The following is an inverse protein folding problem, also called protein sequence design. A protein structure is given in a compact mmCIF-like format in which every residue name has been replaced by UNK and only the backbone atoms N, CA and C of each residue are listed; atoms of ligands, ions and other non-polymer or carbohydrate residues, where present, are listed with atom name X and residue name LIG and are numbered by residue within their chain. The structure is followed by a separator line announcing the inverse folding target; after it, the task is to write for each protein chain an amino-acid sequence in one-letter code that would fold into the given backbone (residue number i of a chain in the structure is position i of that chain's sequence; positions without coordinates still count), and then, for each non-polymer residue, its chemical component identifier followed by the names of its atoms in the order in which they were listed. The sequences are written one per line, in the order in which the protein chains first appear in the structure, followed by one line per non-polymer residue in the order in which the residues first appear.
data_IF_126680413969
#
_entry.id   IF_126680413969
#
_cell.length_a   1.000
_cell.length_b   1.000
_cell.length_c   1.000
_cell.angle_alpha   90.00
_cell.angle_beta   90.00
_cell.angle_gamma   90.00
#
_symmetry.space_group_name_H-M   'P 1'
#
loop_
_entity.id
_entity.type
_entity.pdbx_description
1 polymer ?
#
# COMPACT_ATOMS: atom_id res chain seq x y z
N UNK A 1 27.34 -54.43 -33.95
CA UNK A 1 28.75 -53.95 -33.00
C UNK A 1 28.49 -52.34 -33.01
N UNK A 2 27.95 -52.24 -32.68
CA UNK A 2 27.78 -50.94 -31.40
C UNK A 2 28.20 -49.53 -31.59
N UNK A 3 27.48 -48.65 -31.19
CA UNK A 3 27.23 -47.09 -31.42
C UNK A 3 28.15 -46.78 -30.32
N UNK A 4 29.29 -45.45 -30.56
CA UNK A 4 29.73 -44.76 -29.62
C UNK A 4 28.70 -43.62 -29.54
N UNK A 5 28.14 -43.56 -28.68
CA UNK A 5 27.22 -41.86 -28.31
C UNK A 5 28.03 -40.71 -28.10
N UNK A 6 28.26 -39.68 -28.37
CA UNK A 6 28.41 -38.78 -27.95
C UNK A 6 27.48 -37.67 -26.85
N UNK A 7 28.19 -37.28 -25.84
CA UNK A 7 27.68 -37.50 -24.66
C UNK A 7 27.76 -35.69 -24.82
N UNK A 8 26.89 -35.27 -25.18
CA UNK A 8 26.92 -33.58 -25.37
C UNK A 8 25.86 -32.88 -24.26
N UNK A 9 26.34 -33.22 -22.91
CA UNK A 9 25.56 -32.78 -21.78
C UNK A 9 26.49 -31.57 -20.37
N UNK A 10 25.85 -30.64 -20.60
CA UNK A 10 26.60 -29.81 -19.43
C UNK A 10 27.38 -28.24 -20.18
N UNK A 11 26.46 -27.05 -20.57
CA UNK A 11 27.03 -25.89 -20.18
C UNK A 11 25.70 -24.95 -20.49
N UNK A 12 24.91 -24.85 -19.18
CA UNK A 12 23.35 -24.09 -19.64
C UNK A 12 23.27 -23.67 -18.18
N UNK A 13 23.81 -23.54 -17.49
CA UNK A 13 23.63 -23.52 -16.00
C UNK A 13 24.30 -22.14 -15.30
N UNK A 14 24.89 -21.63 -16.44
CA UNK A 14 26.04 -19.92 -15.81
C UNK A 14 25.56 -18.78 -16.10
N UNK A 15 24.62 -18.55 -16.86
CA UNK A 15 24.32 -17.50 -17.24
C UNK A 15 22.93 -16.18 -16.30
N UNK A 16 22.26 -17.64 -15.99
CA UNK A 16 20.88 -16.67 -15.11
C UNK A 16 21.64 -16.14 -13.49
N UNK A 17 22.66 -16.58 -13.25
CA UNK A 17 22.97 -16.08 -11.49
C UNK A 17 23.55 -14.58 -12.13
N UNK A 18 24.13 -14.25 -12.87
CA UNK A 18 24.86 -12.61 -13.17
C UNK A 18 23.89 -12.02 -13.77
N UNK A 19 22.72 -11.89 -14.16
CA UNK A 19 21.61 -11.18 -14.26
C UNK A 19 20.72 -10.85 -13.41
N UNK A 20 20.26 -11.73 -12.08
CA UNK A 20 19.90 -11.29 -11.24
C UNK A 20 20.69 -10.28 -10.48
N UNK A 21 22.22 -10.57 -10.03
CA UNK A 21 22.81 -9.73 -8.97
C UNK A 21 22.72 -8.27 -9.29
N UNK A 22 22.67 -8.37 -10.58
CA UNK A 22 22.57 -6.40 -10.91
C UNK A 22 21.40 -5.62 -10.65
N UNK A 23 20.75 -6.45 -10.19
CA UNK A 23 18.99 -5.97 -10.02
C UNK A 23 18.77 -5.53 -8.08
N UNK A 24 20.12 -6.24 -7.76
CA UNK A 24 19.71 -6.45 -5.98
C UNK A 24 20.60 -5.16 -5.47
N UNK A 25 21.24 -4.30 -6.32
CA UNK A 25 21.95 -2.99 -5.63
C UNK A 25 20.57 -2.42 -5.04
N UNK A 26 20.31 -2.32 -3.83
CA UNK A 26 19.27 -1.87 -3.32
C UNK A 26 19.83 -0.83 -2.22
N UNK A 27 20.14 0.36 -3.09
CA UNK A 27 20.72 1.53 -2.62
C UNK A 27 19.27 1.44 -1.28
N UNK A 28 19.60 1.60 0.23
CA UNK A 28 18.38 1.72 0.81
C UNK A 28 17.59 3.32 0.84
N UNK A 29 16.48 3.40 0.27
CA UNK A 29 15.66 4.65 -0.04
C UNK A 29 14.66 4.50 1.02
N UNK A 30 14.95 5.37 2.10
CA UNK A 30 13.54 5.16 2.78
C UNK A 30 12.43 5.66 2.22
N UNK A 31 11.14 5.16 2.66
CA UNK A 31 9.86 4.88 1.81
C UNK A 31 9.34 6.60 2.00
N UNK A 32 8.77 7.12 0.73
CA UNK A 32 8.37 8.14 0.66
C UNK A 32 6.89 8.50 0.98
N UNK A 33 6.14 9.83 1.45
CA UNK A 33 4.72 9.92 1.96
C UNK A 33 4.39 10.05 0.74
N UNK A 34 3.18 9.21 1.01
CA UNK A 34 1.91 9.83 -0.49
C UNK A 34 1.30 10.52 0.26
N UNK A 35 0.73 11.55 -0.08
CA UNK A 35 -0.36 13.01 -0.36
C UNK A 35 -1.60 12.03 -0.84
N UNK A 36 -2.55 11.77 -0.39
CA UNK A 36 -3.37 11.28 -0.95
C UNK A 36 -4.46 12.49 -1.29
N UNK A 37 -5.10 13.15 -2.55
CA UNK A 37 -5.61 14.35 -3.08
C UNK A 37 -6.43 15.20 -2.29
N UNK A 38 -7.51 13.93 -2.00
CA UNK A 38 -8.67 14.84 -1.36
C UNK A 38 -8.05 15.21 -0.22
N UNK A 39 -7.36 14.58 0.60
CA UNK A 39 -6.99 15.08 2.52
C UNK A 39 -5.49 16.52 1.83
N UNK A 40 -5.01 16.45 1.07
CA UNK A 40 -4.47 17.73 0.60
C UNK A 40 -5.22 18.97 0.96
N UNK A 41 -6.30 19.49 0.88
CA UNK A 41 -7.37 20.25 1.26
C UNK A 41 -7.32 20.39 2.84
N UNK A 42 -7.02 19.32 3.44
CA UNK A 42 -7.21 19.34 4.90
C UNK A 42 -5.23 18.60 5.24
N UNK A 43 -5.02 19.34 4.48
CA UNK A 43 -3.36 18.65 4.96
C UNK A 43 -2.46 20.45 5.06
N UNK A 44 -3.19 20.92 6.19
CA UNK A 44 -2.43 21.74 7.13
C UNK A 44 -1.22 21.21 7.80
N UNK A 45 0.01 21.96 7.61
CA UNK A 45 1.57 21.56 7.99
C UNK A 45 1.07 21.53 9.87
N UNK A 46 1.11 20.43 10.48
CA UNK A 46 0.26 20.03 11.79
C UNK A 46 -1.22 19.30 11.69
N UNK A 47 -1.58 19.25 10.42
CA UNK A 47 -2.99 18.66 10.90
C UNK A 47 -3.42 17.38 10.84
N UNK A 48 -4.14 17.18 12.38
CA UNK A 48 -4.32 15.47 12.86
C UNK A 48 -5.65 14.91 12.23
N UNK A 49 -6.11 15.53 11.14
CA UNK A 49 -7.17 14.66 10.21
C UNK A 49 -7.00 13.60 9.36
N UNK A 50 -6.16 13.55 9.01
CA UNK A 50 -5.93 12.59 8.49
C UNK A 50 -5.04 11.45 8.57
N UNK A 51 -5.27 10.14 9.78
CA UNK A 51 -4.38 9.52 10.49
C UNK A 51 -3.84 8.72 9.65
N UNK A 52 -3.98 8.04 8.27
CA UNK A 52 -3.30 6.98 7.92
C UNK A 52 -2.23 7.45 6.80
N UNK A 53 -1.27 7.58 6.75
CA UNK A 53 0.04 8.09 5.69
C UNK A 53 -0.07 6.42 5.13
N UNK A 54 0.33 6.45 3.66
CA UNK A 54 0.64 5.33 3.09
C UNK A 54 2.21 5.66 2.50
N UNK A 55 3.42 4.58 2.87
CA UNK A 55 4.41 4.93 2.04
C UNK A 55 4.88 3.50 0.73
N UNK A 56 4.52 3.42 -0.17
CA UNK A 56 4.46 2.74 -1.32
C UNK A 56 6.40 2.37 -1.08
N UNK A 57 6.75 1.18 -1.26
CA UNK A 57 8.19 0.65 -1.17
C UNK A 57 8.44 0.37 -2.33
N UNK A 58 7.85 -1.01 -2.85
CA UNK A 58 8.21 -1.22 -4.03
C UNK A 58 7.35 -2.94 -4.62
N UNK A 59 8.28 -3.23 -5.96
CA UNK A 59 7.60 -4.39 -6.33
C UNK A 59 8.48 -5.22 -6.49
N UNK A 60 8.20 -6.44 -6.73
CA UNK A 60 8.40 -7.84 -7.22
C UNK A 60 8.14 -7.93 -8.58
N UNK A 61 8.89 -9.14 -9.41
CA UNK A 61 8.70 -9.67 -10.77
C UNK A 61 6.72 -10.22 -10.82
N UNK A 62 6.87 -11.21 -9.78
CA UNK A 62 5.61 -12.10 -10.09
C UNK A 62 4.75 -11.36 -9.05
N UNK A 63 4.31 -9.83 -8.90
CA UNK A 63 3.18 -9.29 -8.58
C UNK A 63 3.39 -8.82 -6.86
N UNK A 64 4.59 -8.92 -6.19
CA UNK A 64 3.98 -8.75 -4.89
C UNK A 64 4.46 -7.38 -4.78
N UNK A 65 3.88 -7.04 -3.76
CA UNK A 65 4.03 -5.17 -3.43
C UNK A 65 3.97 -4.95 -2.14
N UNK A 66 5.45 -4.10 -1.85
CA UNK A 66 5.44 -3.68 -0.32
C UNK A 66 4.84 -2.06 -0.54
N UNK A 67 4.17 -1.83 1.04
CA UNK A 67 3.74 -1.05 1.46
C UNK A 67 4.04 -0.84 2.59
N UNK A 68 4.26 0.23 3.12
CA UNK A 68 3.90 0.92 4.79
C UNK A 68 2.73 1.67 4.86
N UNK A 69 1.90 1.37 6.32
CA UNK A 69 1.07 2.00 6.76
C UNK A 69 1.49 2.81 8.19
N UNK A 70 1.37 4.37 8.42
CA UNK A 70 1.34 4.82 9.43
C UNK A 70 0.29 5.33 9.76
N UNK A 71 -0.03 4.97 10.83
CA UNK A 71 -1.36 5.47 11.95
C UNK A 71 -0.51 6.62 13.08
N UNK A 72 -0.28 7.74 12.98
CA UNK A 72 0.03 8.66 13.89
C UNK A 72 -0.93 9.80 14.38
N UNK A 73 -0.94 10.00 15.77
CA UNK A 73 -2.01 10.59 16.14
C UNK A 73 -1.22 11.19 17.42
N UNK A 74 -1.50 12.52 17.96
CA UNK A 74 -1.02 13.44 19.22
C UNK A 74 -2.61 14.02 19.45
N UNK A 75 -3.22 13.58 20.17
CA UNK A 75 -4.08 14.45 21.03
C UNK A 75 -3.80 14.90 22.34
N UNK A 76 -4.99 15.60 23.06
CA UNK A 76 -5.22 16.10 24.34
C UNK A 76 -4.49 14.57 25.62
N UNK A 77 -4.90 13.35 25.43
CA UNK A 77 -5.30 12.09 25.97
C UNK A 77 -4.17 10.83 25.78
N UNK A 78 -3.26 11.12 24.92
CA UNK A 78 -2.52 10.98 24.14
C UNK A 78 -1.43 11.01 22.86
N UNK A 79 -0.67 10.32 22.85
CA UNK A 79 0.41 9.82 21.42
C UNK A 79 -0.01 8.39 21.40
N UNK A 80 -0.05 7.82 19.56
CA UNK A 80 -0.54 7.07 19.00
C UNK A 80 0.15 6.89 17.84
N UNK A 81 0.63 5.87 18.11
CA UNK A 81 1.92 5.20 16.70
C UNK A 81 1.40 4.05 16.52
N UNK A 82 0.92 3.80 15.57
CA UNK A 82 0.20 2.34 14.63
C UNK A 82 1.11 2.26 13.30
N UNK A 83 2.02 1.86 13.38
CA UNK A 83 3.05 1.35 11.87
C UNK A 83 3.10 0.15 11.85
N UNK A 84 2.10 -0.41 10.54
CA UNK A 84 2.71 -1.42 9.77
C UNK A 84 3.12 -1.73 8.27
N UNK A 85 4.38 -2.51 8.10
CA UNK A 85 5.03 -2.93 6.71
C UNK A 85 4.35 -4.35 6.49
N UNK A 86 3.74 -4.06 5.25
CA UNK A 86 2.95 -5.17 4.30
C UNK A 86 3.54 -5.43 3.57
N UNK A 87 3.98 -6.65 2.77
CA UNK A 87 4.71 -7.34 1.67
C UNK A 87 3.18 -8.28 1.50
N UNK A 88 2.13 -7.88 0.42
CA UNK A 88 1.09 -8.82 -0.11
C UNK A 88 1.78 -9.04 -1.83
N UNK A 89 0.94 -10.48 -1.67
CA UNK A 89 0.72 -11.16 -3.17
C UNK A 89 -0.50 -10.52 -4.21
N UNK A 90 -0.49 -9.80 -4.82
CA UNK A 90 -1.40 -8.60 -5.28
C UNK A 90 -2.35 -9.42 -6.39
N UNK A 91 -2.17 -10.96 -6.55
CA UNK A 91 -2.56 -12.05 -7.75
C UNK A 91 -3.90 -12.54 -6.94
N UNK A 92 -3.37 -13.00 -5.30
CA UNK A 92 -4.34 -13.69 -4.74
C UNK A 92 -4.95 -12.57 -3.40
N UNK A 93 -4.48 -11.15 -3.39
CA UNK A 93 -4.81 -10.56 -2.29
C UNK A 93 -4.53 -11.18 -1.15
N UNK A 94 -3.12 -11.68 -0.85
CA UNK A 94 -2.54 -12.47 0.41
C UNK A 94 -1.84 -11.94 1.05
N UNK A 95 -1.87 -11.66 2.28
CA UNK A 95 -0.45 -11.02 3.37
C UNK A 95 0.43 -11.82 2.90
N UNK A 96 1.73 -11.82 2.59
CA UNK A 96 2.71 -13.27 2.81
C UNK A 96 3.95 -12.53 4.13
N UNK A 97 3.63 -11.64 4.40
CA UNK A 97 4.96 -10.86 5.65
C UNK A 97 4.33 -9.72 6.16
N UNK A 98 3.80 -9.25 7.20
CA UNK A 98 3.74 -8.56 7.58
C UNK A 98 4.41 -7.73 9.34
N UNK A 99 4.94 -6.34 9.27
CA UNK A 99 5.49 -6.53 10.97
C UNK A 99 4.95 -5.16 11.49
N UNK A 100 4.59 -4.98 12.42
CA UNK A 100 3.26 -4.39 12.90
C UNK A 100 3.95 -3.75 14.86
N UNK A 101 4.23 -2.15 14.63
CA UNK A 101 4.45 -1.88 15.72
C UNK A 101 2.61 -0.67 16.47
N UNK A 102 2.61 -1.26 17.61
CA UNK A 102 1.09 -0.29 17.92
C UNK A 102 1.56 0.58 19.50
N UNK A 103 1.68 1.36 19.52
CA UNK A 103 1.74 2.01 20.87
C UNK A 103 0.88 2.93 20.99
N UNK A 104 -0.40 3.25 21.85
CA UNK A 104 -1.39 3.62 22.35
C UNK A 104 -0.77 4.21 24.16
N UNK A 105 -0.88 6.10 23.77
CA UNK A 105 -0.55 6.85 25.23
C UNK A 105 1.32 6.90 25.62
N UNK A 106 1.74 4.93 25.63
CA UNK A 106 2.85 5.65 26.11
C UNK A 106 3.97 5.25 24.98
N UNK A 107 4.40 5.90 24.54
CA UNK A 107 5.64 5.82 23.65
C UNK A 107 7.20 5.60 23.75
N UNK A 108 7.61 4.81 23.58
CA UNK A 108 9.23 4.61 23.90
C UNK A 108 10.01 5.40 23.86
N UNK A 109 10.83 5.91 24.15
CA UNK A 109 11.85 7.42 24.12
C UNK A 109 12.62 6.77 22.91
N UNK A 110 12.82 6.28 22.22
CA UNK A 110 13.57 5.76 21.15
C UNK A 110 12.66 6.29 19.71
N UNK A 111 11.36 6.48 20.00
CA UNK A 111 10.16 6.92 18.93
C UNK A 111 9.23 7.97 19.39
N UNK A 112 9.90 8.88 20.24
CA UNK A 112 9.22 9.99 20.64
C UNK A 112 9.22 10.89 19.49
N UNK A 113 8.14 11.67 19.40
CA UNK A 113 7.20 12.09 18.32
C UNK A 113 7.49 13.90 18.34
N UNK A 114 8.31 14.31 19.21
CA UNK A 114 8.75 15.54 19.79
C UNK A 114 9.74 15.51 19.80
N UNK A 115 10.70 16.78 19.41
CA UNK A 115 12.43 17.14 19.61
C UNK A 115 11.67 18.57 20.41
N UNK A 116 12.33 18.59 21.91
CA UNK A 116 12.16 19.61 23.02
C UNK A 116 13.21 20.69 21.93
N UNK A 117 13.08 22.00 22.28
CA UNK A 117 13.59 23.17 22.40
C UNK A 117 14.27 23.55 23.42
N UNK A 118 15.45 24.20 23.25
CA UNK A 118 16.10 24.78 24.66
C UNK A 118 15.45 25.90 25.90
N UNK A 119 13.84 26.17 25.19
CA UNK A 119 13.14 26.84 25.89
C UNK A 119 12.42 25.73 26.84
N UNK A 120 11.96 24.56 26.26
CA UNK A 120 11.20 23.65 26.72
C UNK A 120 9.50 23.40 25.74
N UNK A 121 9.86 23.84 24.78
CA UNK A 121 8.91 23.54 23.82
C UNK A 121 9.00 22.43 22.88
N UNK A 122 7.71 21.65 22.93
CA UNK A 122 7.90 20.48 22.03
C UNK A 122 7.69 20.78 20.97
N UNK A 123 8.30 20.24 19.50
CA UNK A 123 8.09 20.30 18.26
C UNK A 123 8.00 18.87 17.72
N UNK A 124 6.44 18.62 17.03
CA UNK A 124 6.41 17.47 16.59
C UNK A 124 7.35 17.32 15.29
N UNK A 125 8.02 15.94 15.13
CA UNK A 125 8.73 15.57 14.26
C UNK A 125 8.56 15.35 12.92
N UNK A 126 7.09 14.92 12.78
CA UNK A 126 6.22 14.48 11.61
C UNK A 126 6.57 13.00 10.96
N UNK A 127 5.38 12.88 10.69
CA UNK A 127 5.28 11.42 10.00
C UNK A 127 6.50 11.05 9.39
N UNK A 128 7.03 11.46 8.31
CA UNK A 128 7.99 11.26 7.54
C UNK A 128 9.71 10.96 7.93
N UNK A 129 9.77 11.82 9.15
CA UNK A 129 10.79 11.53 10.45
C UNK A 129 10.69 10.30 11.18
N UNK A 130 9.03 10.26 11.78
CA UNK A 130 8.74 9.12 12.73
C UNK A 130 9.17 7.92 11.63
N UNK A 131 8.50 7.51 10.20
CA UNK A 131 8.60 6.69 9.40
C UNK A 131 10.20 6.39 9.51
N UNK A 132 11.36 7.40 9.11
CA UNK A 132 12.80 7.06 9.03
C UNK A 132 13.37 6.02 10.03
N UNK A 133 12.69 6.89 11.37
CA UNK A 133 13.29 6.27 12.58
C UNK A 133 12.61 4.69 13.28
N UNK A 134 11.69 4.26 12.58
CA UNK A 134 11.07 3.16 12.40
C UNK A 134 12.07 1.80 11.46
N UNK A 135 11.92 2.98 10.23
CA UNK A 135 12.75 2.19 9.34
C UNK A 135 13.87 1.59 9.64
N UNK A 136 15.29 2.68 10.26
CA UNK A 136 16.22 2.27 10.28
C UNK A 136 16.44 1.87 11.90
N UNK A 137 15.69 1.59 12.61
CA UNK A 137 15.62 0.51 13.70
C UNK A 137 15.22 -0.74 13.34
N UNK A 138 14.66 -1.17 12.46
CA UNK A 138 14.03 -1.93 11.66
C UNK A 138 14.94 -2.51 10.82
N UNK A 139 15.74 -2.16 9.70
CA UNK A 139 16.18 -1.76 8.21
C UNK A 139 17.05 -3.29 8.32
N UNK A 140 17.52 -3.61 9.19
CA UNK A 140 18.25 -5.30 9.02
C UNK A 140 17.22 -6.25 8.58
N UNK A 141 15.97 -6.36 9.16
CA UNK A 141 14.63 -7.02 9.11
C UNK A 141 14.28 -6.72 8.03
N UNK A 142 13.67 -5.53 7.70
CA UNK A 142 12.61 -5.00 6.84
C UNK A 142 13.71 -5.21 5.40
N UNK A 143 15.15 -5.19 5.25
CA UNK A 143 16.06 -5.76 4.16
C UNK A 143 15.61 -7.41 3.67
N UNK A 144 16.17 -7.69 4.65
CA UNK A 144 16.11 -9.01 4.79
C UNK A 144 14.98 -9.23 4.01
N UNK A 145 13.77 -9.54 4.63
CA UNK A 145 12.03 -9.23 3.99
C UNK A 145 12.25 -8.66 2.90
N UNK A 146 12.60 -7.89 2.50
CA UNK A 146 12.57 -7.17 0.99
C UNK A 146 13.40 -8.27 -0.16
N UNK A 147 14.35 -8.59 0.63
CA UNK A 147 15.92 -9.61 -0.44
C UNK A 147 14.75 -11.08 -0.67
N UNK A 148 14.50 -11.15 0.79
CA UNK A 148 13.68 -12.24 0.70
C UNK A 148 12.32 -12.79 -0.45
N UNK A 149 11.52 -11.44 -0.78
CA UNK A 149 10.48 -11.56 -1.53
C UNK A 149 10.73 -10.63 -2.56
N UNK A 150 11.81 -10.57 -2.94
CA UNK A 150 12.52 -10.01 -4.63
C UNK A 150 11.87 -8.62 -4.26
N UNK A 151 11.49 -7.89 -3.70
CA UNK A 151 10.93 -6.41 -3.74
C UNK A 151 12.14 -5.60 -4.34
N UNK A 152 12.21 -5.48 -5.08
CA UNK A 152 12.77 -3.50 -5.83
C UNK A 152 12.07 -2.43 -5.26
N UNK A 153 12.66 -1.91 -4.68
CA UNK A 153 12.51 -0.74 -4.09
C UNK A 153 12.38 0.37 -5.00
N UNK A 154 11.90 1.15 -5.50
CA UNK A 154 11.46 2.74 -6.27
C UNK A 154 10.45 3.33 -6.34
N UNK A 155 10.37 4.47 -6.73
CA UNK A 155 9.46 5.83 -6.84
C UNK A 155 8.01 4.97 -7.25
N UNK A 156 7.07 5.05 -6.51
CA UNK A 156 5.76 3.78 -6.48
C UNK A 156 5.08 5.56 -6.72
N UNK A 157 4.49 6.26 -7.36
CA UNK A 157 3.55 7.45 -7.57
C UNK A 157 2.12 6.68 -7.18
N UNK A 158 0.88 7.16 -6.49
CA UNK A 158 -0.14 6.77 -6.75
C UNK A 158 -0.78 7.73 -8.07
N UNK A 159 -1.23 6.62 -9.34
CA UNK A 159 -1.84 7.43 -10.44
C UNK A 159 -3.50 7.62 -9.93
N UNK A 160 -3.81 7.91 -11.09
CA UNK A 160 -5.49 8.28 -10.67
C UNK A 160 -5.64 7.51 -11.99
N UNK A 161 -7.15 6.80 -11.71
CA UNK A 161 -8.06 6.74 -13.06
C UNK A 161 -9.07 7.87 -13.41
N UNK A 162 -9.04 7.07 -15.48
CA UNK A 162 -9.17 6.22 -15.68
C UNK A 162 -7.78 6.15 -16.02
N UNK A 163 -6.94 4.78 -16.29
CA UNK A 163 -5.71 4.29 -17.01
C UNK A 163 -5.92 3.97 -17.86
N UNK A 164 -5.00 4.59 -19.08
CA UNK A 164 -5.00 4.32 -20.64
C UNK A 164 -3.48 3.50 -20.38
N UNK A 165 -4.10 1.86 -21.02
CA UNK A 165 -3.21 1.59 -21.68
C UNK A 165 -3.55 0.62 -23.01
N UNK A 166 -2.58 0.87 -23.84
CA UNK A 166 -2.61 -0.10 -25.33
C UNK A 166 -3.58 1.07 -26.10
N UNK A 167 -4.49 -0.04 -26.54
CA UNK A 167 -5.83 0.88 -27.11
C UNK A 167 -6.91 0.76 -25.82
N UNK A 168 -6.83 0.46 -24.87
CA UNK A 168 -7.68 0.56 -23.99
C UNK A 168 -7.98 1.18 -22.76
N UNK A 169 -9.04 1.62 -22.12
CA UNK A 169 -9.06 2.38 -20.93
C UNK A 169 -9.86 1.89 -20.00
N UNK A 170 -9.58 1.85 -19.32
CA UNK A 170 -9.41 1.20 -17.86
C UNK A 170 -10.01 2.16 -16.41
N UNK A 171 -11.38 2.40 -16.03
CA UNK A 171 -12.18 3.02 -15.11
C UNK A 171 -11.98 1.96 -14.22
N UNK A 172 -12.16 2.69 -12.37
CA UNK A 172 -12.56 2.04 -11.17
C UNK A 172 -13.25 2.65 -10.10
N UNK A 173 -14.31 2.05 -9.98
CA UNK A 173 -15.09 3.01 -8.99
C UNK A 173 -16.01 2.19 -8.19
N UNK A 174 -16.36 2.71 -6.60
CA UNK A 174 -16.73 2.57 -5.77
C UNK A 174 -18.63 2.42 -6.38
N UNK A 175 -19.45 1.12 -6.47
CA UNK A 175 -19.95 1.30 -6.17
C UNK A 175 -21.00 0.78 -5.02
N UNK A 176 -22.19 1.65 -4.50
CA UNK A 176 -22.63 1.55 -3.29
C UNK A 176 -23.68 0.65 -3.84
N UNK A 177 -24.14 -0.15 -2.84
CA UNK A 177 -24.95 -0.69 -3.28
C UNK A 177 -26.67 -0.20 -3.25
N UNK A 178 -27.53 -0.68 -3.93
CA UNK A 178 -29.09 -0.28 -4.07
C UNK A 178 -29.60 0.99 -3.27
N UNK A 179 -29.06 2.30 -3.46
CA UNK A 179 -29.78 2.69 -2.76
C UNK A 179 -31.12 3.50 -2.37
N UNK A 180 -31.71 2.52 -1.53
CA UNK A 180 -33.01 3.08 -1.26
C UNK A 180 -32.78 3.39 0.37
N UNK A 181 -31.60 3.19 0.86
CA UNK A 181 -30.91 3.10 2.41
C UNK A 181 -30.36 4.34 2.49
N UNK A 182 -29.92 5.35 1.57
CA UNK A 182 -29.27 6.30 2.07
C UNK A 182 -29.37 7.58 2.67
N UNK A 183 -30.27 6.69 3.99
CA UNK A 183 -30.03 7.66 5.76
C UNK A 183 -28.40 7.64 5.85
N UNK A 184 -28.13 8.58 6.29
CA UNK A 184 -26.46 9.12 6.51
C UNK A 184 -26.14 8.34 7.73
N UNK A 185 -26.94 7.11 7.93
CA UNK A 185 -26.47 6.56 9.39
C UNK A 185 -26.45 4.72 8.66
N UNK A 186 -26.68 4.25 7.79
CA UNK A 186 -26.64 2.81 7.71
C UNK A 186 -25.34 2.61 6.89
N UNK A 187 -24.64 1.23 7.81
CA UNK A 187 -23.46 0.99 7.16
C UNK A 187 -23.71 0.37 5.84
N UNK A 188 -24.00 0.54 4.55
CA UNK A 188 -23.79 -0.04 2.94
C UNK A 188 -22.50 -0.93 2.63
N UNK A 189 -23.14 -1.76 1.88
CA UNK A 189 -21.96 -2.60 1.42
C UNK A 189 -20.96 -2.14 0.20
N UNK A 190 -20.02 -2.07 0.62
CA UNK A 190 -19.26 -1.06 -0.37
C UNK A 190 -18.44 -2.59 -1.41
N UNK A 191 -18.19 -2.27 -2.28
CA UNK A 191 -17.91 -3.23 -3.95
C UNK A 191 -17.13 -2.30 -4.49
N UNK A 192 -15.72 -2.41 -5.04
CA UNK A 192 -15.35 -1.69 -6.05
C UNK A 192 -15.39 -2.54 -7.39
N UNK A 193 -15.50 -1.97 -8.33
CA UNK A 193 -15.02 -2.77 -9.96
C UNK A 193 -14.27 -1.60 -10.54
N UNK A 194 -14.30 -2.68 -11.60
CA UNK A 194 -12.95 -1.90 -12.89
C UNK A 194 -14.13 -2.17 -14.03
N UNK A 195 -14.23 -1.18 -15.27
CA UNK A 195 -14.83 -1.48 -16.30
C UNK A 195 -13.55 -0.92 -17.34
N UNK A 196 -13.24 -1.96 -18.31
CA UNK A 196 -12.41 -1.81 -19.39
C UNK A 196 -13.57 -1.86 -20.84
N UNK A 197 -13.05 -0.53 -21.28
CA UNK A 197 -14.16 -0.58 -22.79
C UNK A 197 -14.16 -1.76 -23.45
N UNK A 198 -12.81 -2.28 -23.58
CA UNK A 198 -12.88 -3.52 -24.75
C UNK A 198 -12.91 -4.58 -23.94
N UNK A 199 -12.84 -4.86 -22.48
CA UNK A 199 -13.02 -6.37 -21.78
C UNK A 199 -14.24 -6.51 -20.94
N UNK A 200 -14.83 -5.39 -21.00
CA UNK A 200 -16.21 -5.45 -19.79
C UNK A 200 -15.75 -4.85 -18.40
N UNK A 201 -16.20 -5.82 -17.35
CA UNK A 201 -16.37 -5.18 -15.48
C UNK A 201 -16.25 -6.40 -15.77
N UNK A 202 -15.34 -6.36 -13.93
CA UNK A 202 -14.78 -7.21 -12.93
C UNK A 202 -14.91 -6.79 -11.70
N UNK A 203 -15.20 -7.70 -10.87
CA UNK A 203 -15.02 -7.65 -9.29
C UNK A 203 -13.32 -7.02 -9.14
N UNK A 204 -13.32 -5.96 -8.32
CA UNK A 204 -12.45 -6.15 -7.49
C UNK A 204 -11.88 -5.76 -5.69
N UNK A 205 -13.01 -5.81 -5.20
CA UNK A 205 -13.04 -5.60 -3.86
C UNK A 205 -14.37 -5.96 -3.52
N UNK A 206 -14.89 -6.16 -2.37
CA UNK A 206 -15.84 -6.62 -2.06
C UNK A 206 -17.40 -7.44 -2.27
N UNK A 207 -16.67 -8.58 -2.33
CA UNK A 207 -18.03 -9.34 -2.76
C UNK A 207 -18.34 -10.11 -1.68
N UNK A 208 -18.01 -9.27 -0.25
CA UNK A 208 -18.44 -10.10 1.15
C UNK A 208 -19.06 -8.62 1.85
N UNK A 209 -19.40 -7.56 0.93
CA UNK A 209 -20.09 -6.34 1.57
C UNK A 209 -19.45 -6.19 3.21
N UNK A 210 -17.91 -4.84 2.99
CA UNK A 210 -17.30 -4.43 4.57
C UNK A 210 -18.30 -3.41 4.69
N UNK A 211 -19.05 -3.63 5.53
CA UNK A 211 -19.88 -2.42 6.29
C UNK A 211 -19.15 -0.71 6.62
N UNK A 212 -19.68 -0.07 5.72
CA UNK A 212 -18.70 1.21 5.94
C UNK A 212 -19.77 2.41 5.78
N UNK A 213 -19.72 3.64 5.84
CA UNK A 213 -20.26 4.84 5.38
C UNK A 213 -20.21 5.09 4.59
N UNK A 214 -19.33 4.51 3.59
CA UNK A 214 -18.80 5.46 2.38
C UNK A 214 -17.03 4.93 2.26
N UNK A 215 -16.82 5.60 1.15
CA UNK A 215 -15.45 5.18 1.10
C UNK A 215 -14.98 5.76 -0.32
N UNK A 216 -13.83 5.76 -1.13
CA UNK A 216 -13.35 6.21 -2.32
C UNK A 216 -12.13 5.32 -3.14
N UNK A 217 -12.62 5.37 -4.03
CA UNK A 217 -11.28 4.36 -4.56
C UNK A 217 -10.15 5.80 -5.11
N UNK A 218 -9.39 6.05 -4.32
CA UNK A 218 -7.94 6.91 -3.84
C UNK A 218 -7.10 7.06 -5.60
N UNK A 219 -6.62 5.57 -6.20
CA UNK A 219 -5.95 5.58 -6.95
C UNK A 219 -5.33 4.17 -7.23
N UNK A 220 -4.35 4.22 -8.20
CA UNK A 220 -3.65 2.63 -7.60
C UNK A 220 -1.87 3.13 -7.99
N UNK A 221 -1.30 2.06 -7.47
CA UNK A 221 0.28 1.78 -7.45
C UNK A 221 0.14 1.07 -8.55
N UNK A 222 0.74 1.14 -10.00
CA UNK A 222 1.35 0.18 -10.95
C UNK A 222 2.48 -0.37 -10.98
N UNK A 223 2.45 -1.49 -11.10
CA UNK A 223 3.87 -2.43 -11.66
C UNK A 223 5.06 -2.27 -12.26
N UNK A 224 5.74 -1.65 -12.47
CA UNK A 224 6.65 -1.25 -13.10
C UNK A 224 6.80 -2.78 -14.03
N UNK A 225 6.49 -3.75 -13.67
CA UNK A 225 7.20 -5.37 -14.31
C UNK A 225 6.18 -6.05 -14.43
N UNK A 226 5.29 -6.03 -13.64
CA UNK A 226 3.86 -6.90 -14.78
C UNK A 226 2.33 -5.95 -14.75
N UNK A 227 1.21 -6.77 -15.01
CA UNK A 227 -0.11 -6.17 -15.65
C UNK A 227 -0.51 -5.95 -14.58
N UNK A 228 -0.43 -6.26 -13.17
CA UNK A 228 -0.77 -5.97 -11.61
C UNK A 228 -0.53 -4.86 -11.59
N UNK A 229 -2.09 -4.23 -10.33
CA UNK A 229 -2.21 -2.91 -10.01
C UNK A 229 -2.34 -3.01 -8.45
N UNK A 230 -2.18 -2.04 -7.47
CA UNK A 230 -2.44 -1.97 -5.97
C UNK A 230 -3.48 -0.64 -6.24
N UNK A 231 -4.72 -0.99 -6.14
CA UNK A 231 -5.79 -0.33 -5.82
C UNK A 231 -5.72 0.28 -4.50
N UNK A 232 -5.92 1.45 -4.25
CA UNK A 232 -6.07 2.19 -3.03
C UNK A 232 -7.14 2.94 -2.85
N UNK A 233 -8.29 2.11 -1.63
CA UNK A 233 -9.30 2.26 -1.13
C UNK A 233 -9.54 3.28 -0.06
N UNK A 234 -9.96 3.95 0.00
CA UNK A 234 -10.21 4.79 1.49
C UNK A 234 -11.48 4.18 2.23
N UNK A 235 -11.85 3.33 3.14
CA UNK A 235 -13.27 3.39 3.94
C UNK A 235 -13.30 4.26 4.76
N UNK A 236 -14.51 4.71 5.15
CA UNK A 236 -15.32 5.57 6.02
C UNK A 236 -15.83 4.48 7.12
N UNK A 237 -15.16 4.71 8.45
CA UNK A 237 -15.87 3.88 9.43
C UNK A 237 -15.96 5.16 10.47
N UNK A 238 -16.60 4.81 11.72
CA UNK A 238 -17.41 5.32 12.49
C UNK A 238 -16.08 5.54 13.89
N UNK A 239 -15.88 6.89 13.83
CA UNK A 239 -14.65 6.91 15.38
C UNK A 239 -15.12 7.14 16.43
N UNK A 240 -14.13 6.97 17.43
CA UNK A 240 -14.35 6.78 18.42
C UNK A 240 -15.22 8.40 18.85
N UNK A 241 -14.51 8.95 18.60
CA UNK A 241 -15.03 10.51 19.44
C UNK A 241 -16.37 10.90 18.38
N UNK A 242 -17.46 9.98 18.06
CA UNK A 242 -18.27 11.03 16.89
C UNK A 242 -17.67 11.20 15.58
N UNK A 243 -18.62 11.83 14.69
CA UNK A 243 -17.77 12.66 13.84
C UNK A 243 -16.95 13.33 13.44
N UNK A 244 -15.69 13.36 12.66
CA UNK A 244 -15.86 12.75 11.53
C UNK A 244 -15.13 11.23 11.73
N UNK A 245 -15.57 10.93 10.66
CA UNK A 245 -15.78 9.39 10.41
C UNK A 245 -13.73 9.12 9.93
N UNK A 246 -13.26 8.32 10.37
CA UNK A 246 -12.17 7.58 10.50
C UNK A 246 -12.04 6.97 9.20
N UNK A 247 -10.90 7.47 8.22
CA UNK A 247 -10.38 6.80 7.12
C UNK A 247 -9.63 5.57 7.22
N UNK A 248 -9.89 4.90 7.03
CA UNK A 248 -8.81 3.24 6.81
C UNK A 248 -8.46 3.08 5.39
N UNK A 249 -7.34 3.14 4.72
CA UNK A 249 -6.27 2.39 3.72
C UNK A 249 -6.68 1.18 3.55
N UNK A 250 -7.14 0.58 2.60
CA UNK A 250 -7.23 -0.74 2.21
C UNK A 250 -6.40 -0.80 0.58
N UNK A 251 -5.68 -1.57 0.67
CA UNK A 251 -4.78 -1.98 -0.71
C UNK A 251 -5.42 -3.27 -1.29
N UNK A 252 -5.81 -2.85 -2.48
CA UNK A 252 -5.91 -4.46 -3.06
C UNK A 252 -5.47 -4.56 -4.62
N UNK A 253 -4.82 -5.72 -4.67
CA UNK A 253 -4.43 -6.06 -5.83
C UNK A 253 -5.18 -6.69 -6.66
N UNK A 254 -5.05 -6.29 -8.38
CA UNK A 254 -5.35 -6.87 -9.34
C UNK A 254 -5.33 -6.60 -10.83
N UNK A 255 -5.38 -7.31 -11.91
CA UNK A 255 -4.59 -7.58 -12.83
C UNK A 255 -5.22 -6.88 -13.91
N UNK A 256 -4.70 -6.07 -14.57
CA UNK A 256 -5.61 -5.28 -16.28
C UNK A 256 -5.66 -5.92 -16.95
N UNK A 257 -5.15 -7.23 -16.74
CA UNK A 257 -5.75 -8.56 -18.18
C UNK A 257 -6.90 -9.63 -17.76
N UNK A 258 -6.72 -9.90 -16.52
CA UNK A 258 -7.54 -10.99 -16.41
C UNK A 258 -8.71 -10.91 -15.24
N UNK A 259 -9.75 -11.73 -15.81
CA UNK A 259 -10.89 -11.34 -14.66
C UNK A 259 -12.08 -10.75 -14.77
N UNK A 260 -12.09 -9.60 -16.49
CA UNK A 260 -13.27 -9.35 -17.04
C UNK A 260 -14.16 -9.86 -17.88
N UNK A 261 -15.54 -9.55 -17.46
CA UNK A 261 -16.35 -10.46 -17.94
C UNK A 261 -17.45 -9.33 -19.13
N UNK A 262 -17.43 -9.55 -20.27
CA UNK A 262 -18.18 -8.90 -21.17
C UNK A 262 -19.60 -9.19 -21.05
#
# INVERSE_FOLDING_TARGET
MTPRRILITGILLGLSGILWAKFLTTEYVPPKMLAIPYYAQYYIPNDTFNPYKIFPIGWSFDGRFAYAVLNDWDDAIGNIIHFRFVIQDVKNNKTLWEFQLAYDMEIPKEYELYNLKSDGMKIYIGSEQLMRKIWSKNEKLFTEKLVKYEISQGKNPLKQFPLKRKNDIVDCGLNLGNSSEAEAQVKTALSVTMVSLKKGIKPVWGEHGIKAYGGKVEGYFQSPLSEYIAVVISKYIPSYSGYPAEVVPVIVGTSLEQGFKK
#
